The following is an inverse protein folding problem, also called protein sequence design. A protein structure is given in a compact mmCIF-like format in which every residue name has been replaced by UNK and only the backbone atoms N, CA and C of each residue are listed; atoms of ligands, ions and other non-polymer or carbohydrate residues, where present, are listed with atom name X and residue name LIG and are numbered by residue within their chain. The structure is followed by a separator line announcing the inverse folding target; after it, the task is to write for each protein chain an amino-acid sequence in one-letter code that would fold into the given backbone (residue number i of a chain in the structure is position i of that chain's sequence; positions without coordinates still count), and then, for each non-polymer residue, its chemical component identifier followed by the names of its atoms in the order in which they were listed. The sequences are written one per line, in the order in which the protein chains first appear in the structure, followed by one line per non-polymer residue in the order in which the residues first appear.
data_IF_721147090292
#
_entry.id   IF_721147090292
#
_cell.length_a   1.000
_cell.length_b   1.000
_cell.length_c   1.000
_cell.angle_alpha   90.00
_cell.angle_beta   90.00
_cell.angle_gamma   90.00
#
_symmetry.space_group_name_H-M   'P 1'
#
loop_
_entity.id
_entity.type
_entity.pdbx_description
1 polymer ?
#
# COMPACT_ATOMS: atom_id res chain seq x y z
N UNK A 1 7.38 25.33 -0.77
CA UNK A 1 6.13 25.27 -1.03
C UNK A 1 5.00 24.23 -0.36
N UNK A 2 5.14 22.91 -0.79
CA UNK A 2 4.54 22.34 0.35
C UNK A 2 4.38 22.57 1.72
N UNK A 3 5.36 22.81 2.28
CA UNK A 3 5.40 23.24 3.48
C UNK A 3 4.08 24.19 4.17
N UNK A 4 4.76 25.25 3.19
CA UNK A 4 3.55 26.76 3.27
C UNK A 4 2.40 26.09 3.49
N UNK A 5 2.01 25.40 2.18
CA UNK A 5 0.44 24.64 2.11
C UNK A 5 -0.37 24.29 3.14
N UNK A 6 0.99 23.71 3.95
CA UNK A 6 0.36 22.66 5.18
C UNK A 6 0.75 23.51 6.79
N UNK A 7 0.79 25.04 7.18
CA UNK A 7 0.70 25.62 8.09
C UNK A 7 -0.83 26.79 7.64
N UNK A 8 -1.33 26.86 9.10
CA UNK A 8 -2.32 27.22 9.76
C UNK A 8 -2.63 28.80 8.81
N UNK A 9 -1.90 29.34 9.07
CA UNK A 9 -1.82 30.81 9.29
C UNK A 9 -0.63 31.36 8.34
N UNK A 10 -1.44 32.11 7.18
CA UNK A 10 -0.28 33.04 6.66
C UNK A 10 1.01 33.80 6.95
N UNK A 11 0.87 34.07 8.26
CA UNK A 11 2.11 34.58 8.74
C UNK A 11 3.31 33.61 8.55
N UNK A 12 2.96 32.22 8.64
CA UNK A 12 4.20 31.29 8.86
C UNK A 12 4.38 30.67 7.73
N UNK A 13 4.15 31.17 6.61
CA UNK A 13 4.41 30.73 5.38
C UNK A 13 6.12 31.25 5.17
N UNK A 14 6.64 30.85 4.50
CA UNK A 14 8.06 31.44 4.49
C UNK A 14 8.45 31.76 2.84
N UNK A 15 7.73 31.14 1.92
CA UNK A 15 7.56 31.96 0.47
C UNK A 15 6.93 32.98 0.37
N UNK A 16 6.76 34.09 -0.77
CA UNK A 16 6.36 34.92 -0.75
C UNK A 16 5.36 35.15 -1.75
N UNK A 17 5.79 34.76 -2.82
CA UNK A 17 4.56 34.63 -3.51
C UNK A 17 5.35 33.80 -4.86
N UNK A 18 4.93 33.87 -6.17
CA UNK A 18 5.70 33.23 -7.58
C UNK A 18 5.69 34.22 -8.53
N UNK A 19 6.91 35.13 -8.32
CA UNK A 19 6.88 36.02 -9.52
C UNK A 19 7.61 35.66 -10.89
N UNK A 20 8.98 35.28 -10.49
CA UNK A 20 10.11 34.76 -11.40
C UNK A 20 10.53 33.95 -10.93
N UNK A 21 11.88 32.96 -11.46
CA UNK A 21 11.95 31.76 -11.71
C UNK A 21 13.18 31.47 -12.47
N UNK A 22 14.36 31.50 -12.27
CA UNK A 22 15.34 30.87 -13.27
C UNK A 22 15.74 29.12 -13.10
N UNK A 23 15.36 28.27 -13.87
CA UNK A 23 15.83 27.06 -13.62
C UNK A 23 16.67 26.70 -14.45
N UNK A 24 17.94 26.16 -13.61
CA UNK A 24 19.14 25.42 -13.77
C UNK A 24 19.02 23.92 -14.06
N UNK A 25 19.54 23.87 -15.89
CA UNK A 25 19.34 21.65 -16.11
C UNK A 25 17.42 22.10 -16.02
N UNK A 26 17.25 22.98 -17.01
CA UNK A 26 15.78 22.75 -17.20
C UNK A 26 14.74 21.63 -18.00
N UNK A 27 15.64 20.94 -19.01
CA UNK A 27 15.55 19.92 -19.58
C UNK A 27 15.36 18.99 -18.62
N UNK A 28 16.31 18.71 -17.43
CA UNK A 28 16.40 17.23 -16.22
C UNK A 28 15.00 17.46 -15.90
N UNK A 29 14.73 18.82 -15.30
CA UNK A 29 13.89 19.48 -14.22
C UNK A 29 12.39 19.41 -15.11
N UNK A 30 12.43 20.00 -15.94
CA UNK A 30 10.84 19.87 -16.53
C UNK A 30 10.58 19.17 -17.61
N UNK A 31 11.27 18.60 -18.09
CA UNK A 31 11.12 17.37 -19.36
C UNK A 31 11.47 15.70 -18.43
N UNK A 32 12.75 15.39 -18.06
CA UNK A 32 12.80 13.99 -17.60
C UNK A 32 11.93 14.11 -16.82
N UNK A 33 12.30 14.89 -15.41
CA UNK A 33 11.75 14.80 -14.00
C UNK A 33 10.40 15.56 -14.08
N UNK A 34 9.29 16.06 -14.86
CA UNK A 34 8.49 16.79 -14.95
C UNK A 34 7.57 16.49 -14.29
N UNK A 35 7.00 15.08 -14.19
CA UNK A 35 6.38 14.14 -13.71
C UNK A 35 6.17 13.89 -12.22
N UNK A 36 7.70 13.75 -11.73
CA UNK A 36 8.18 13.49 -10.84
C UNK A 36 7.52 13.72 -9.22
N UNK A 37 6.85 13.37 -8.71
CA UNK A 37 5.92 13.65 -7.37
C UNK A 37 7.05 14.27 -6.34
N UNK A 38 7.15 15.50 -6.01
CA UNK A 38 8.19 15.50 -4.52
C UNK A 38 6.61 15.46 -2.87
N UNK A 39 7.03 14.88 -2.81
CA UNK A 39 6.10 14.04 -1.56
C UNK A 39 6.62 15.03 -0.22
N UNK A 40 5.78 15.15 0.82
CA UNK A 40 5.49 15.44 1.63
C UNK A 40 4.95 13.99 2.76
N UNK A 41 5.78 12.62 3.44
CA UNK A 41 4.93 12.20 3.95
C UNK A 41 4.97 12.44 5.57
N UNK A 42 3.82 11.93 6.31
CA UNK A 42 3.17 11.96 7.80
C UNK A 42 3.33 10.44 8.33
N UNK A 43 3.10 10.26 10.01
CA UNK A 43 2.96 8.76 10.14
C UNK A 43 1.19 8.95 10.05
N UNK A 44 1.31 7.62 9.47
CA UNK A 44 -0.42 7.35 9.27
C UNK A 44 -1.25 7.00 11.37
N UNK A 45 -2.52 6.80 10.97
CA UNK A 45 -3.14 6.07 11.68
C UNK A 45 -2.05 4.49 12.60
N UNK A 46 -1.98 4.60 14.32
CA UNK A 46 -1.54 3.56 14.70
C UNK A 46 -2.66 2.20 14.18
N UNK A 47 -3.08 1.78 13.35
CA UNK A 47 -3.65 0.45 12.66
C UNK A 47 -3.07 -1.09 13.25
N UNK A 48 -1.83 -0.51 14.22
CA UNK A 48 -1.26 -1.94 14.90
C UNK A 48 -2.10 -3.47 15.33
N UNK A 49 -2.92 -2.79 16.36
CA UNK A 49 -3.44 -3.67 16.73
C UNK A 49 -4.59 -4.19 16.06
N UNK A 50 -4.91 -3.60 14.78
CA UNK A 50 -6.43 -4.52 14.03
C UNK A 50 -5.17 -4.91 12.96
N UNK A 51 -3.90 -4.58 12.50
CA UNK A 51 -3.33 -5.73 11.89
C UNK A 51 -3.07 -7.07 12.07
N UNK A 52 -2.81 -6.97 14.12
CA UNK A 52 -2.69 -7.95 14.93
C UNK A 52 -3.60 -8.82 15.33
N UNK A 53 -5.26 -8.20 15.51
CA UNK A 53 -6.77 -8.83 15.38
C UNK A 53 -6.61 -9.97 14.03
N UNK A 54 -6.49 -8.72 12.87
CA UNK A 54 -7.13 -9.52 11.57
C UNK A 54 -5.77 -10.71 11.48
N UNK A 55 -4.64 -10.65 11.57
CA UNK A 55 -3.76 -11.71 11.13
C UNK A 55 -4.58 -13.01 12.65
N UNK A 56 -4.51 -12.51 13.71
CA UNK A 56 -5.20 -13.64 14.44
C UNK A 56 -6.63 -14.74 13.93
N UNK A 57 -7.25 -13.48 13.11
CA UNK A 57 -8.72 -14.39 12.54
C UNK A 57 -8.00 -15.03 11.34
N UNK A 58 -6.77 -14.21 10.13
CA UNK A 58 -7.01 -15.17 9.04
C UNK A 58 -6.38 -16.73 9.69
N UNK A 59 -5.42 -16.73 10.82
CA UNK A 59 -4.76 -17.98 10.83
C UNK A 59 -6.05 -19.15 11.19
N UNK A 60 -7.30 -18.85 11.15
CA UNK A 60 -8.08 -19.74 11.49
C UNK A 60 -9.16 -19.84 10.64
N UNK A 61 -8.49 -19.12 9.15
CA UNK A 61 -9.37 -19.74 8.20
C UNK A 61 -8.88 -20.52 6.94
N UNK A 62 -9.28 -21.65 6.17
CA UNK A 62 -9.01 -22.46 5.39
C UNK A 62 -8.61 -22.07 3.98
N UNK A 63 -7.38 -22.66 3.66
CA UNK A 63 -6.76 -21.75 2.13
C UNK A 63 -7.59 -22.98 1.35
N UNK A 64 -8.22 -22.29 0.45
CA UNK A 64 -8.56 -23.54 -1.00
C UNK A 64 -7.50 -22.38 -2.20
N UNK A 65 -6.93 -23.78 -3.05
CA UNK A 65 -6.15 -23.35 -4.47
C UNK A 65 -6.72 -23.41 -5.30
N UNK A 66 -7.18 -22.66 -6.76
CA UNK A 66 -7.84 -23.04 -8.06
C UNK A 66 -6.84 -23.75 -8.77
N UNK A 67 -7.28 -24.49 -8.80
CA UNK A 67 -6.83 -25.49 -9.85
C UNK A 67 -7.35 -25.49 -11.30
N UNK A 68 -7.21 -24.94 -12.21
CA UNK A 68 -7.66 -25.00 -13.27
C UNK A 68 -7.24 -26.60 -13.71
N UNK A 69 -8.34 -26.83 -13.91
CA UNK A 69 -8.78 -27.75 -14.63
C UNK A 69 -9.63 -28.02 -16.24
N UNK A 70 -9.08 -27.91 -17.45
CA UNK A 70 -9.22 -27.30 -18.50
C UNK A 70 -10.67 -28.23 -18.72
N UNK A 71 -11.33 -27.31 -19.01
CA UNK A 71 -12.77 -26.48 -19.38
C UNK A 71 -14.06 -26.34 -18.52
N UNK A 72 -13.63 -26.10 -17.05
CA UNK A 72 -14.70 -25.79 -16.34
C UNK A 72 -14.25 -24.99 -14.71
N UNK A 73 -15.10 -23.55 -15.46
CA UNK A 73 -14.70 -22.53 -13.85
C UNK A 73 -15.78 -23.50 -13.19
N UNK A 74 -15.03 -23.61 -11.97
CA UNK A 74 -15.70 -24.21 -10.58
C UNK A 74 -16.08 -22.66 -9.83
N UNK A 75 -17.76 -22.81 -10.12
CA UNK A 75 -18.74 -21.45 -9.64
C UNK A 75 -18.17 -21.76 -8.50
N UNK A 76 -18.22 -20.37 -7.51
CA UNK A 76 -18.41 -19.91 -5.86
C UNK A 76 -19.09 -21.39 -4.85
N UNK A 77 -19.83 -22.41 -5.46
CA UNK A 77 -20.33 -23.26 -4.39
C UNK A 77 -19.52 -24.30 -4.32
N UNK A 78 -18.24 -24.75 -4.72
CA UNK A 78 -17.57 -26.17 -4.77
C UNK A 78 -16.57 -25.81 -4.29
N UNK A 79 -15.84 -24.55 -3.80
CA UNK A 79 -14.73 -24.33 -2.79
C UNK A 79 -15.03 -24.99 -1.25
N UNK A 80 -14.40 -25.85 -0.92
CA UNK A 80 -14.49 -26.35 0.55
C UNK A 80 -13.02 -25.37 1.53
N UNK A 81 -12.97 -24.13 1.19
CA UNK A 81 -12.31 -23.14 1.76
C UNK A 81 -12.96 -21.86 2.35
N UNK A 82 -12.37 -21.23 3.07
CA UNK A 82 -12.69 -19.83 3.36
C UNK A 82 -12.49 -18.64 3.02
N UNK A 83 -11.31 -18.65 1.86
CA UNK A 83 -10.63 -18.09 1.00
C UNK A 83 -9.64 -19.10 -0.04
N UNK A 84 -9.83 -18.42 -1.15
CA UNK A 84 -9.43 -18.70 -2.41
C UNK A 84 -8.48 -18.28 -3.38
N UNK A 85 -7.24 -18.97 -3.13
CA UNK A 85 -5.93 -18.28 -3.65
C UNK A 85 -5.93 -18.81 -5.20
N UNK A 86 -5.89 -17.47 -6.26
CA UNK A 86 -5.18 -18.14 -7.42
C UNK A 86 -3.39 -17.63 -7.73
N UNK A 87 -2.74 -18.58 -7.65
CA UNK A 87 -1.40 -18.78 -7.63
C UNK A 87 -0.63 -17.96 -9.01
N UNK A 88 -1.40 -17.88 -10.25
CA UNK A 88 -0.86 -17.48 -11.63
C UNK A 88 -1.14 -16.12 -11.34
N UNK A 89 -2.72 -15.57 -10.75
CA UNK A 89 -3.07 -14.22 -10.86
C UNK A 89 -2.15 -13.45 -9.78
N UNK A 90 -1.73 -14.22 -8.68
CA UNK A 90 -1.38 -13.85 -7.36
C UNK A 90 -2.37 -12.71 -6.71
N UNK A 91 -3.45 -13.62 -6.93
CA UNK A 91 -5.18 -12.80 -6.14
C UNK A 91 -5.69 -14.00 -5.00
N UNK A 92 -5.98 -13.16 -3.97
CA UNK A 92 -6.78 -13.87 -3.18
C UNK A 92 -8.34 -13.30 -2.52
N UNK A 93 -9.45 -14.24 -2.74
CA UNK A 93 -10.58 -13.76 -2.43
C UNK A 93 -11.15 -14.58 -1.24
N UNK A 94 -12.20 -13.90 -0.16
CA UNK A 94 -13.04 -14.63 0.78
C UNK A 94 -14.29 -15.20 0.14
N UNK A 95 -14.49 -16.40 0.02
CA UNK A 95 -15.72 -17.00 -0.15
C UNK A 95 -16.66 -16.39 0.94
N UNK A 96 -17.77 -16.85 0.52
CA UNK A 96 -19.01 -16.67 1.52
C UNK A 96 -19.18 -17.10 2.71
N UNK A 97 -18.17 -18.32 2.62
CA UNK A 97 -18.18 -19.03 4.61
C UNK A 97 -16.72 -17.91 5.04
N UNK A 98 -16.14 -17.63 4.37
CA UNK A 98 -14.88 -16.42 4.74
C UNK A 98 -15.77 -15.15 4.90
N UNK A 99 -16.54 -14.81 4.73
CA UNK A 99 -17.06 -14.02 4.88
C UNK A 99 -18.11 -14.17 5.68
N UNK A 100 -19.00 -14.93 6.26
CA UNK A 100 -19.30 -14.94 7.22
C UNK A 100 -19.54 -15.33 8.21
N UNK A 101 -18.00 -16.05 8.85
CA UNK A 101 -17.08 -16.02 9.84
C UNK A 101 -16.36 -14.85 9.94
N UNK A 102 -15.83 -13.83 8.96
CA UNK A 102 -15.40 -12.81 8.90
C UNK A 102 -16.72 -11.76 9.94
N UNK A 103 -17.79 -11.23 9.62
CA UNK A 103 -18.73 -11.32 9.85
C UNK A 103 -18.74 -11.30 11.79
N UNK A 104 -19.05 -12.56 11.79
CA UNK A 104 -19.45 -13.16 13.23
C UNK A 104 -18.04 -12.99 14.10
N UNK A 105 -16.68 -12.96 13.53
CA UNK A 105 -15.47 -13.13 14.39
C UNK A 105 -15.67 -11.48 15.05
N UNK A 106 -15.70 -10.36 13.98
CA UNK A 106 -15.79 -9.03 14.45
C UNK A 106 -17.11 -8.48 14.71
N UNK A 107 -18.07 -9.11 14.56
CA UNK A 107 -19.23 -8.89 15.30
C UNK A 107 -19.69 -7.16 14.61
N UNK A 108 -19.48 -7.96 13.35
CA UNK A 108 -20.34 -6.87 12.12
C UNK A 108 -21.33 -7.54 11.14
N UNK A 109 -22.36 -6.80 11.23
CA UNK A 109 -23.61 -7.58 10.37
C UNK A 109 -23.09 -7.26 9.32
N UNK A 110 -22.46 -6.90 8.05
CA UNK A 110 -22.00 -6.63 6.52
C UNK A 110 -20.40 -6.30 6.35
N UNK A 111 -19.87 -7.24 5.93
CA UNK A 111 -18.50 -6.72 5.73
C UNK A 111 -18.54 -5.78 4.37
N UNK A 112 -19.26 -5.81 4.12
CA UNK A 112 -19.42 -5.09 2.46
C UNK A 112 -19.51 -3.61 2.37
N UNK A 113 -20.68 -3.38 3.52
CA UNK A 113 -20.35 -2.01 4.15
C UNK A 113 -19.84 -0.61 4.53
N UNK A 114 -20.23 0.60 4.05
CA UNK A 114 -19.45 1.11 3.87
C UNK A 114 -18.72 1.43 5.18
N UNK A 115 -18.67 1.58 6.73
CA UNK A 115 -18.54 1.31 7.66
C UNK A 115 -17.20 0.47 7.97
N UNK A 116 -17.47 -0.51 7.13
CA UNK A 116 -16.68 -1.76 7.34
C UNK A 116 -15.73 -2.08 6.39
N UNK A 117 -15.58 -1.07 5.64
CA UNK A 117 -14.68 -0.87 4.05
C UNK A 117 -12.99 -1.11 4.60
N UNK A 118 -12.44 -0.37 5.85
CA UNK A 118 -11.39 -0.50 6.65
C UNK A 118 -10.69 -2.09 6.89
N UNK A 119 -11.79 -2.43 7.47
CA UNK A 119 -11.89 -3.84 8.43
C UNK A 119 -11.98 -5.28 6.67
N UNK A 120 -12.51 -4.73 6.13
CA UNK A 120 -12.80 -5.58 4.94
C UNK A 120 -11.02 -5.24 4.32
N UNK A 121 -10.50 -4.56 3.56
CA UNK A 121 -9.36 -4.29 3.59
C UNK A 121 -8.51 -5.08 3.63
N UNK A 122 -8.10 -4.32 5.30
CA UNK A 122 -7.08 -5.71 6.38
C UNK A 122 -7.17 -7.03 5.80
N UNK A 123 -8.61 -7.48 5.98
CA UNK A 123 -8.70 -9.04 5.69
C UNK A 123 -8.28 -9.27 4.37
N UNK A 124 -8.75 -8.55 3.53
CA UNK A 124 -8.11 -8.78 2.05
C UNK A 124 -6.22 -8.76 1.90
N UNK A 125 -5.73 -7.76 2.67
CA UNK A 125 -4.19 -7.86 2.94
C UNK A 125 -3.77 -9.19 3.35
N UNK A 126 -4.34 -9.29 4.53
CA UNK A 126 -3.87 -10.61 5.28
C UNK A 126 -3.62 -11.89 4.85
N UNK A 127 -5.56 -12.03 4.04
CA UNK A 127 -4.94 -13.38 2.99
C UNK A 127 -4.19 -13.30 2.21
N UNK A 128 -4.09 -12.26 1.48
CA UNK A 128 -2.81 -12.04 0.21
C UNK A 128 -1.67 -12.22 1.12
N UNK A 129 -1.30 -12.10 1.89
CA UNK A 129 -0.15 -12.02 2.83
C UNK A 129 0.53 -13.44 3.17
N UNK A 130 -1.08 -14.50 3.35
CA UNK A 130 -0.96 -16.15 3.93
C UNK A 130 -1.11 -16.60 2.47
N UNK A 131 -1.63 -15.53 1.60
CA UNK A 131 -2.25 -17.07 0.23
C UNK A 131 -0.91 -16.62 -0.89
N UNK A 132 -0.80 -16.22 -0.90
CA UNK A 132 0.29 -15.23 -1.90
C UNK A 132 1.45 -15.35 -2.05
N UNK A 133 2.15 -14.40 -0.62
CA UNK A 133 3.03 -13.93 -0.17
C UNK A 133 4.14 -15.33 0.45
N UNK A 134 5.28 -15.60 -0.32
CA UNK A 134 5.89 -16.56 0.38
C UNK A 134 7.06 -15.91 0.85
N UNK A 135 7.50 -16.26 2.19
CA UNK A 135 8.89 -16.07 2.82
C UNK A 135 9.79 -16.79 1.96
N UNK A 136 11.04 -16.05 1.58
CA UNK A 136 12.17 -16.73 1.09
C UNK A 136 12.42 -16.20 -0.08
N UNK A 137 10.75 -15.88 -0.85
CA UNK A 137 10.49 -16.08 -2.14
C UNK A 137 10.30 -14.43 -2.34
N UNK A 138 9.23 -13.80 -2.17
CA UNK A 138 8.96 -12.33 -1.88
C UNK A 138 9.79 -11.88 -1.29
N UNK A 139 9.66 -12.01 -0.21
CA UNK A 139 10.38 -11.11 1.01
C UNK A 139 11.08 -12.15 1.94
N UNK A 140 12.00 -11.78 2.34
CA UNK A 140 12.66 -12.54 3.76
C UNK A 140 12.54 -11.64 5.17
N UNK A 141 13.27 -12.39 6.13
CA UNK A 141 13.05 -11.74 8.06
C UNK A 141 14.42 -11.80 7.86
N UNK A 142 15.07 -10.51 8.36
CA UNK A 142 16.24 -10.16 8.79
C UNK A 142 16.20 -9.06 9.76
N UNK A 143 16.74 -9.05 10.70
CA UNK A 143 17.08 -8.12 11.54
C UNK A 143 15.60 -7.69 12.41
N UNK A 144 14.40 -8.40 12.39
CA UNK A 144 13.14 -7.96 13.21
C UNK A 144 12.37 -7.17 11.92
N UNK A 145 12.84 -7.75 10.67
CA UNK A 145 12.82 -6.25 9.99
C UNK A 145 12.08 -7.10 8.33
N UNK A 146 10.82 -6.70 7.91
CA UNK A 146 10.50 -7.58 6.22
C UNK A 146 11.32 -6.85 5.30
N UNK A 147 12.11 -7.64 4.37
CA UNK A 147 13.00 -6.90 3.49
C UNK A 147 12.23 -7.49 2.39
N UNK A 148 11.96 -6.34 1.36
CA UNK A 148 11.07 -7.64 0.04
C UNK A 148 12.35 -7.62 -0.73
N UNK A 149 12.29 -8.78 -1.86
CA UNK A 149 13.13 -9.51 -2.66
C UNK A 149 12.87 -9.03 -3.96
N UNK A 150 13.45 -8.28 -4.74
CA UNK A 150 13.30 -8.61 -6.15
C UNK A 150 13.10 -9.79 -7.26
N UNK A 151 11.55 -9.33 -8.08
CA UNK A 151 11.57 -10.89 -8.22
C UNK A 151 12.28 -10.87 -9.56
N UNK A 152 13.00 -10.37 -9.99
CA UNK A 152 13.94 -10.33 -11.18
C UNK A 152 15.13 -10.74 -10.98
N UNK A 153 15.75 -10.05 -9.69
CA UNK A 153 17.37 -9.89 -9.72
C UNK A 153 17.49 -10.92 -8.36
N UNK A 154 16.44 -11.20 -7.68
CA UNK A 154 16.80 -11.88 -6.45
C UNK A 154 17.41 -11.07 -5.23
N UNK A 155 17.77 -9.68 -5.41
CA UNK A 155 18.22 -8.64 -4.67
C UNK A 155 17.22 -8.44 -3.60
N UNK A 156 17.72 -7.79 -2.54
CA UNK A 156 17.36 -7.62 -1.50
C UNK A 156 16.38 -5.96 -1.08
N UNK A 157 15.73 -5.46 -1.61
CA UNK A 157 15.23 -4.14 -1.94
C UNK A 157 15.33 -3.46 0.07
N UNK A 158 16.53 -3.21 -0.01
CA UNK A 158 15.99 -2.32 1.55
C UNK A 158 15.57 -0.80 1.68
N UNK A 159 14.61 -0.85 2.38
CA UNK A 159 13.79 0.83 2.41
C UNK A 159 12.45 0.68 1.36
N UNK A 160 12.54 -0.20 0.92
CA UNK A 160 11.12 -0.34 0.33
C UNK A 160 9.63 -1.08 0.90
N UNK A 161 8.78 -0.93 0.61
CA UNK A 161 7.93 -1.16 1.42
C UNK A 161 6.08 -1.97 0.34
N UNK A 162 5.62 -2.72 0.48
CA UNK A 162 4.56 -2.97 -0.26
C UNK A 162 3.50 -2.25 -0.01
N UNK A 163 2.46 -1.78 -1.15
CA UNK A 163 1.94 -0.87 -0.73
C UNK A 163 0.38 -0.84 -0.01
N UNK A 164 -0.59 0.06 0.53
CA UNK A 164 -2.00 -0.60 0.27
C UNK A 164 -2.22 -1.39 1.93
N UNK A 165 -0.99 -1.59 3.00
CA UNK A 165 -1.01 -2.65 3.92
C UNK A 165 -0.63 -3.47 4.00
N UNK A 166 -0.27 -4.18 2.75
CA UNK A 166 0.14 -5.77 2.34
C UNK A 166 1.87 -5.70 3.19
N UNK A 167 2.80 -4.67 2.98
CA UNK A 167 3.92 -4.97 4.07
C UNK A 167 3.72 -5.19 5.46
N UNK A 168 2.59 -3.95 6.13
CA UNK A 168 2.37 -4.67 7.47
C UNK A 168 1.29 -5.56 7.99
N UNK A 169 0.72 -6.40 7.19
CA UNK A 169 0.01 -7.75 7.33
C UNK A 169 1.20 -9.35 6.76
N UNK A 170 2.04 -8.63 6.40
CA UNK A 170 3.21 -9.55 6.20
C UNK A 170 3.79 -9.40 7.63
N UNK A 171 4.49 -8.52 8.30
CA UNK A 171 4.89 -8.40 9.41
C UNK A 171 4.18 -8.61 10.82
N UNK A 172 2.54 -8.44 10.42
CA UNK A 172 1.59 -9.26 11.40
C UNK A 172 2.21 -10.74 11.25
N UNK A 173 1.81 -11.09 10.04
CA UNK A 173 1.98 -12.66 9.55
C UNK A 173 3.57 -13.36 10.29
N UNK A 174 4.23 -12.78 10.31
CA UNK A 174 5.51 -13.32 10.44
C UNK A 174 5.68 -12.45 12.33
N UNK A 175 5.31 -12.39 13.02
CA UNK A 175 5.11 -11.32 14.06
C UNK A 175 6.34 -10.61 14.53
N UNK A 176 6.88 -9.78 13.72
CA UNK A 176 7.33 -8.52 13.72
C UNK A 176 7.13 -7.61 14.10
N UNK A 177 7.76 -6.53 14.40
CA UNK A 177 7.24 -4.95 14.47
C UNK A 177 6.48 -4.49 13.45
N UNK A 178 5.29 -3.99 14.00
CA UNK A 178 4.48 -3.47 12.70
C UNK A 178 4.75 -1.96 12.44
N UNK A 179 5.34 -1.85 11.50
CA UNK A 179 5.57 -0.43 11.67
C UNK A 179 4.22 0.72 11.39
N UNK A 180 4.41 1.75 11.93
CA UNK A 180 2.83 2.96 11.10
C UNK A 180 2.99 3.24 9.56
N UNK A 181 1.91 3.08 8.91
CA UNK A 181 1.56 3.23 7.72
C UNK A 181 2.24 4.67 7.20
N UNK A 182 2.73 5.06 6.43
CA UNK A 182 3.09 6.35 5.73
C UNK A 182 1.80 6.87 5.11
N UNK A 183 1.44 8.42 5.57
CA UNK A 183 0.10 8.84 4.94
C UNK A 183 0.83 10.32 3.75
N UNK A 184 0.46 10.19 2.72
CA UNK A 184 0.78 11.08 2.02
C UNK A 184 0.36 12.34 2.23
N UNK A 185 0.81 13.26 2.65
CA UNK A 185 0.46 14.82 3.54
C UNK A 185 0.24 15.11 2.49
N UNK A 186 1.06 16.05 1.50
CA UNK A 186 0.77 17.05 0.84
C UNK A 186 1.92 16.26 -0.39
N UNK A 187 1.37 16.80 -1.51
CA UNK A 187 2.45 16.26 -2.86
C UNK A 187 2.50 17.34 -3.73
N UNK A 188 3.53 17.73 -4.76
CA UNK A 188 3.28 18.48 -6.12
C UNK A 188 4.20 17.97 -6.70
N UNK A 189 3.95 17.98 -8.67
CA UNK A 189 4.72 17.59 -9.74
C UNK A 189 6.13 19.18 -9.65
N UNK A 190 7.12 18.77 -10.45
CA UNK A 190 7.96 19.88 -10.70
C UNK A 190 6.90 20.79 -11.70
N UNK A 191 6.67 20.05 -12.41
CA UNK A 191 5.62 21.37 -13.83
C UNK A 191 4.52 21.95 -12.94
N UNK A 192 4.11 21.23 -11.91
CA UNK A 192 2.68 21.95 -11.67
C UNK A 192 2.99 22.84 -10.76
N UNK A 193 4.35 22.84 -10.00
CA UNK A 193 5.14 23.68 -8.86
C UNK A 193 5.67 24.83 -9.82
N UNK A 194 6.56 24.84 -11.00
CA UNK A 194 6.89 25.81 -12.00
C UNK A 194 6.07 26.80 -12.69
N UNK A 195 4.92 25.99 -12.67
CA UNK A 195 3.58 26.60 -13.95
C UNK A 195 3.22 27.66 -13.01
N UNK A 196 3.08 27.91 -11.42
CA UNK A 196 2.50 29.11 -10.36
C UNK A 196 3.67 30.01 -10.60
N UNK A 197 4.73 30.23 -11.49
CA UNK A 197 5.56 31.29 -11.47
C UNK A 197 5.20 32.32 -12.80
N UNK A 198 4.67 33.16 -12.64
CA UNK A 198 4.08 34.47 -13.97
C UNK A 198 5.55 34.55 -14.96
N UNK A 199 6.72 34.31 -14.32
CA UNK A 199 7.91 34.78 -15.71
C UNK A 199 8.90 33.22 -14.90
N UNK A 200 8.82 32.93 -15.93
CA UNK A 200 10.23 31.49 -16.12
C UNK A 200 10.59 31.87 -17.20
N UNK A 201 12.26 31.69 -16.82
CA UNK A 201 13.61 31.45 -17.62
C UNK A 201 14.06 29.77 -17.26
N UNK A 202 15.31 29.33 -17.93
CA UNK A 202 15.67 28.14 -18.41
C UNK A 202 16.74 28.24 -18.52
N UNK A 203 17.69 27.08 -17.96
CA UNK A 203 19.48 27.23 -18.53
C UNK A 203 19.45 25.71 -18.88
N UNK A 204 20.08 25.15 -20.17
CA UNK A 204 20.39 24.24 -19.73
C UNK A 204 21.96 23.87 -20.30
N UNK A 205 22.74 23.07 -19.87
CA UNK A 205 24.18 22.76 -20.66
C UNK A 205 24.80 22.23 -21.86
#
# INVERSE_FOLDING_TARGET
YLRDNMVTYKANMVQRGHAYAIVDEVDSILIDEARTPLIISGRGEDSSSLYTQVDRFVRTLRKSVVVELEDKVSTDEQTDGDYVVDEKHKTCTLTASGIKKAEAYFKVENLAAAENMTLAHHIDQAIKAYGVMQRDIDYVVKDGQVIIVDEFTGRLMIGRRYNEGLHQAIEAKEGVKIAAESKTLATITFQNYFRMYKKLSGMTG
#
